data_IF_211631758397
#
_entry.id   IF_211631758397
#
_cell.length_a   1.000
_cell.length_b   1.000
_cell.length_c   1.000
_cell.angle_alpha   90.00
_cell.angle_beta   90.00
_cell.angle_gamma   90.00
#
_symmetry.space_group_name_H-M   'P 1'
#
loop_
_entity.id
_entity.type
_entity.pdbx_description
1 polymer ?
#
# COMPACT_ATOMS: atom_id res chain seq x y z
N UNK A 1 -25.21 -32.58 -53.22
CA UNK A 1 -25.16 -32.64 -51.58
C UNK A 1 -25.63 -30.88 -50.93
N UNK A 2 -27.16 -31.29 -50.83
CA UNK A 2 -27.48 -29.96 -49.93
C UNK A 2 -27.23 -30.08 -48.56
N UNK A 3 -26.65 -28.98 -48.18
CA UNK A 3 -27.12 -28.61 -46.38
C UNK A 3 -28.28 -27.35 -45.97
N UNK A 4 -28.84 -27.80 -45.61
CA UNK A 4 -30.23 -27.65 -45.34
C UNK A 4 -29.91 -26.18 -44.56
N UNK A 5 -30.89 -25.26 -44.90
CA UNK A 5 -30.79 -23.75 -43.96
C UNK A 5 -31.52 -23.76 -43.09
N UNK A 6 -30.74 -24.11 -41.41
CA UNK A 6 -31.49 -24.31 -40.53
C UNK A 6 -32.33 -23.19 -39.77
N UNK A 7 -33.80 -23.62 -39.71
CA UNK A 7 -34.70 -22.80 -39.33
C UNK A 7 -35.00 -21.64 -38.42
N UNK A 8 -34.26 -20.57 -38.26
CA UNK A 8 -34.35 -20.19 -37.12
C UNK A 8 -35.91 -19.83 -36.73
N UNK A 9 -36.74 -21.27 -36.35
CA UNK A 9 -37.84 -21.28 -35.08
C UNK A 9 -37.27 -21.45 -33.79
N UNK A 10 -36.52 -21.05 -33.23
CA UNK A 10 -36.29 -20.78 -31.85
C UNK A 10 -37.86 -19.75 -31.14
N UNK A 11 -38.39 -20.68 -30.82
CA UNK A 11 -39.86 -19.72 -29.66
C UNK A 11 -39.34 -18.91 -29.31
N UNK A 12 -39.45 -17.66 -29.26
CA UNK A 12 -39.13 -16.58 -28.56
C UNK A 12 -39.54 -17.20 -26.89
N UNK A 13 -38.97 -16.81 -25.75
CA UNK A 13 -39.16 -17.44 -25.00
C UNK A 13 -40.74 -16.24 -24.55
N UNK A 14 -41.45 -17.04 -24.14
CA UNK A 14 -42.75 -16.76 -24.11
C UNK A 14 -43.04 -16.05 -22.49
N UNK A 15 -43.13 -14.78 -22.94
CA UNK A 15 -43.28 -13.69 -21.67
C UNK A 15 -44.19 -14.40 -20.61
N UNK A 16 -43.71 -14.69 -19.29
CA UNK A 16 -44.02 -15.04 -18.21
C UNK A 16 -44.43 -13.53 -17.32
N UNK A 17 -45.97 -13.09 -17.61
CA UNK A 17 -46.06 -11.91 -16.59
C UNK A 17 -45.94 -11.84 -15.08
N UNK A 18 -45.96 -13.47 -14.61
CA UNK A 18 -45.63 -13.93 -13.39
C UNK A 18 -44.06 -13.58 -12.93
N UNK A 19 -43.25 -14.06 -14.41
CA UNK A 19 -41.57 -13.92 -13.83
C UNK A 19 -41.31 -13.08 -12.68
N UNK A 20 -40.06 -12.80 -12.14
CA UNK A 20 -39.84 -11.58 -11.28
C UNK A 20 -38.53 -11.10 -12.62
N UNK A 21 -38.80 -9.61 -12.71
CA UNK A 21 -37.89 -9.29 -13.68
C UNK A 21 -36.42 -9.12 -12.93
N UNK A 22 -35.07 -8.99 -13.55
CA UNK A 22 -33.71 -8.50 -12.79
C UNK A 22 -34.16 -7.67 -12.31
N UNK A 23 -34.98 -6.68 -12.84
CA UNK A 23 -34.46 -5.06 -12.11
C UNK A 23 -35.52 -5.17 -10.90
N UNK A 24 -36.37 -5.93 -10.76
CA UNK A 24 -37.60 -6.15 -9.17
C UNK A 24 -36.56 -7.30 -7.99
N UNK A 25 -35.71 -7.91 -8.81
CA UNK A 25 -34.94 -8.92 -8.21
C UNK A 25 -33.53 -7.64 -7.57
N UNK A 26 -33.14 -7.28 -8.71
CA UNK A 26 -31.97 -6.21 -7.87
C UNK A 26 -32.56 -5.00 -6.98
N UNK A 27 -33.96 -4.52 -7.19
CA UNK A 27 -34.23 -3.58 -6.14
C UNK A 27 -34.62 -3.90 -4.80
N UNK A 28 -35.45 -5.45 -4.98
CA UNK A 28 -35.37 -5.83 -3.59
C UNK A 28 -34.06 -6.35 -2.95
N UNK A 29 -33.38 -6.81 -3.36
CA UNK A 29 -31.90 -7.09 -3.03
C UNK A 29 -31.17 -5.65 -2.65
N UNK A 30 -31.19 -4.63 -3.42
CA UNK A 30 -30.70 -3.26 -3.09
C UNK A 30 -31.24 -2.50 -1.76
N UNK A 31 -32.65 -2.60 -1.91
CA UNK A 31 -33.59 -1.94 -0.56
C UNK A 31 -33.10 -3.00 0.75
N UNK A 32 -33.22 -3.76 0.42
CA UNK A 32 -32.72 -4.91 1.45
C UNK A 32 -30.84 -4.71 2.59
N UNK A 33 -30.19 -4.71 1.11
CA UNK A 33 -28.54 -4.52 1.79
C UNK A 33 -28.18 -3.07 1.77
N UNK A 34 -28.65 -1.91 1.21
CA UNK A 34 -28.30 -0.69 1.30
C UNK A 34 -29.85 0.10 1.73
N UNK A 35 -30.23 -0.20 3.01
CA UNK A 35 -31.14 0.91 3.14
C UNK A 35 -30.80 1.92 3.55
N UNK A 36 -32.05 3.31 3.02
CA UNK A 36 -31.68 4.55 3.55
C UNK A 36 -31.58 4.61 4.90
N UNK A 37 -32.21 3.81 5.80
CA UNK A 37 -31.87 3.87 7.41
C UNK A 37 -31.49 3.06 8.28
N UNK A 38 -30.23 3.01 8.77
CA UNK A 38 -30.22 2.29 9.43
C UNK A 38 -29.45 2.24 10.79
N UNK A 39 -29.36 1.23 12.07
CA UNK A 39 -29.35 1.46 13.56
C UNK A 39 -27.75 2.16 13.17
N UNK A 40 -26.55 2.02 12.20
CA UNK A 40 -25.68 2.61 12.66
C UNK A 40 -25.38 4.03 11.97
N UNK A 41 -26.52 4.51 11.07
CA UNK A 41 -26.74 5.80 10.77
C UNK A 41 -27.14 6.82 11.74
N UNK A 42 -28.04 6.09 12.39
CA UNK A 42 -28.91 6.63 13.50
C UNK A 42 -28.07 7.04 14.30
N UNK A 43 -26.89 5.75 14.73
CA UNK A 43 -26.00 5.77 16.02
C UNK A 43 -25.04 6.78 15.71
N UNK A 44 -24.71 7.10 14.20
CA UNK A 44 -24.17 8.05 13.82
C UNK A 44 -24.46 9.43 13.85
N UNK A 45 -25.79 9.52 13.58
CA UNK A 45 -26.41 11.27 13.25
C UNK A 45 -26.31 12.13 14.57
N UNK A 46 -26.51 10.85 15.93
CA UNK A 46 -26.58 10.94 17.08
C UNK A 46 -25.40 11.91 17.58
N UNK A 47 -24.51 11.35 16.88
CA UNK A 47 -22.81 12.18 17.54
C UNK A 47 -22.29 13.01 16.67
N UNK A 48 -22.37 13.12 15.88
CA UNK A 48 -21.97 14.21 14.77
C UNK A 48 -21.55 15.41 15.59
N UNK A 49 -20.14 15.46 15.22
CA UNK A 49 -19.92 16.74 15.99
C UNK A 49 -19.25 17.70 14.78
N UNK A 50 -19.07 18.79 15.16
CA UNK A 50 -17.44 19.79 14.69
C UNK A 50 -16.50 19.14 14.62
N UNK A 51 -15.64 18.68 13.79
CA UNK A 51 -14.17 18.89 13.49
C UNK A 51 -13.45 18.71 14.81
N UNK A 52 -12.55 18.73 15.50
CA UNK A 52 -11.81 19.48 16.33
C UNK A 52 -10.30 19.25 16.14
N UNK A 53 -9.65 18.51 15.10
CA UNK A 53 -8.61 18.26 14.52
C UNK A 53 -7.24 19.11 14.88
N UNK A 54 -7.58 19.80 15.27
CA UNK A 54 -6.29 21.23 15.07
C UNK A 54 -5.70 20.45 16.48
N UNK A 55 -4.21 20.70 16.20
CA UNK A 55 -2.83 19.91 16.84
C UNK A 55 -1.53 19.26 16.25
N UNK A 56 -1.19 19.16 16.74
CA UNK A 56 -0.04 17.76 16.79
C UNK A 56 -0.52 16.60 16.26
N UNK A 57 -0.43 16.11 15.41
CA UNK A 57 -0.82 14.49 14.99
C UNK A 57 1.22 13.66 14.55
N UNK A 58 0.70 12.44 14.88
CA UNK A 58 2.26 11.79 14.48
C UNK A 58 1.80 10.91 13.39
N UNK A 59 2.75 11.02 12.47
CA UNK A 59 2.49 10.14 11.03
C UNK A 59 3.26 9.06 11.32
N UNK A 60 2.83 7.74 10.97
CA UNK A 60 3.39 6.69 10.12
C UNK A 60 2.72 6.60 8.25
N UNK A 61 3.94 5.89 7.40
CA UNK A 61 3.34 6.25 6.50
C UNK A 61 3.98 5.11 5.50
N UNK A 62 3.20 4.44 4.37
CA UNK A 62 4.43 3.77 3.80
C UNK A 62 4.25 3.99 1.95
N UNK A 63 5.00 4.06 1.14
CA UNK A 63 5.13 4.45 0.20
C UNK A 63 5.44 2.93 -1.02
N UNK A 64 5.09 2.69 -1.73
CA UNK A 64 5.49 1.55 -2.28
C UNK A 64 7.09 1.71 -3.02
N UNK A 65 7.74 0.73 -3.13
CA UNK A 65 9.14 0.81 -3.25
C UNK A 65 9.84 2.28 -2.89
N UNK A 66 9.28 2.63 -1.97
CA UNK A 66 10.08 3.50 -1.21
C UNK A 66 10.25 3.70 0.21
N UNK A 67 9.78 2.29 0.90
CA UNK A 67 9.77 1.83 1.82
C UNK A 67 8.31 2.75 3.05
N UNK A 68 9.18 3.23 4.44
CA UNK A 68 7.98 3.31 5.78
C UNK A 68 8.74 4.81 6.00
N UNK A 69 7.86 5.67 6.30
CA UNK A 69 8.31 6.75 6.75
C UNK A 69 7.58 7.35 7.84
N UNK A 70 8.10 8.17 8.98
CA UNK A 70 7.61 8.49 10.07
C UNK A 70 7.83 10.05 10.19
N UNK A 71 6.91 9.85 11.15
CA UNK A 71 7.00 11.74 11.72
C UNK A 71 5.77 12.56 12.29
N UNK A 72 5.73 13.86 11.65
CA UNK A 72 4.71 14.79 12.22
C UNK A 72 3.44 15.47 11.30
N UNK A 73 2.09 15.59 11.72
CA UNK A 73 1.37 16.60 10.66
C UNK A 73 1.07 17.92 11.98
N UNK A 74 1.46 18.74 11.75
CA UNK A 74 0.53 20.26 12.22
C UNK A 74 -0.75 20.61 11.62
N UNK A 75 -2.06 20.76 12.17
CA UNK A 75 -2.98 20.77 12.03
C UNK A 75 -3.59 22.24 12.55
N UNK A 76 -4.10 22.97 11.76
CA UNK A 76 -4.65 24.87 11.98
C UNK A 76 -6.01 24.82 11.49
N UNK A 77 -6.95 24.93 12.46
CA UNK A 77 -8.32 25.38 11.79
C UNK A 77 -8.11 26.77 10.32
N UNK A 78 -8.89 26.47 9.69
CA UNK A 78 -8.97 27.86 9.08
C UNK A 78 -9.92 28.85 9.46
N UNK A 79 -9.44 30.25 9.74
CA UNK A 79 -10.67 31.19 10.26
C UNK A 79 -11.76 31.35 9.48
N UNK A 80 -12.84 31.29 10.47
CA UNK A 80 -14.05 31.55 10.10
C UNK A 80 -14.54 30.76 9.30
N UNK A 81 -14.27 29.35 9.09
CA UNK A 81 -14.57 28.02 9.36
C UNK A 81 -14.69 26.98 10.06
N UNK A 82 -15.55 25.83 9.92
CA UNK A 82 -15.76 24.77 11.16
C UNK A 82 -14.83 23.35 11.23
N UNK A 83 -14.89 23.80 9.75
CA UNK A 83 -14.27 22.39 8.64
C UNK A 83 -12.90 22.71 7.72
N UNK A 84 -12.84 23.28 7.71
CA UNK A 84 -11.22 23.56 7.21
C UNK A 84 -10.18 23.66 7.81
N UNK A 85 -8.84 22.87 7.36
CA UNK A 85 -7.71 22.95 7.96
C UNK A 85 -6.86 23.08 6.84
N UNK A 86 -5.47 23.75 7.70
CA UNK A 86 -4.37 23.88 6.66
C UNK A 86 -3.38 22.59 7.75
N UNK A 87 -2.33 22.19 6.66
CA UNK A 87 -1.32 21.30 7.28
C UNK A 87 -0.04 21.36 7.54
N UNK A 88 0.38 21.07 8.15
CA UNK A 88 2.23 21.50 7.65
C UNK A 88 2.42 19.85 8.54
N UNK A 89 3.51 18.84 7.21
CA UNK A 89 3.83 17.77 7.81
C UNK A 89 5.48 17.46 7.35
N UNK A 90 5.84 17.08 8.52
CA UNK A 90 7.58 16.73 8.24
C UNK A 90 7.77 14.93 8.00
N UNK A 91 7.78 14.08 7.15
CA UNK A 91 8.52 12.98 7.40
C UNK A 91 9.88 12.96 7.62
N UNK A 92 10.08 11.33 7.63
CA UNK A 92 11.89 11.31 7.58
C UNK A 92 11.67 9.64 7.09
N UNK A 93 12.46 9.17 6.36
CA UNK A 93 12.58 8.32 5.82
C UNK A 93 13.23 6.78 6.86
N UNK A 94 12.40 5.96 6.90
CA UNK A 94 13.14 4.95 7.72
C UNK A 94 14.12 4.20 7.51
N UNK A 95 14.36 4.46 5.95
CA UNK A 95 15.99 3.36 5.19
C UNK A 95 16.64 4.33 5.32
N UNK A 96 16.77 5.63 4.78
CA UNK A 96 17.99 6.68 4.85
C UNK A 96 17.87 7.99 5.48
N UNK A 97 17.04 7.91 6.49
CA UNK A 97 16.39 9.77 7.21
C UNK A 97 16.54 10.10 5.89
N UNK A 98 16.43 10.31 5.16
CA UNK A 98 16.07 11.69 4.01
C UNK A 98 14.34 11.86 4.92
N UNK A 99 14.36 13.48 4.22
CA UNK A 99 13.30 14.17 4.75
C UNK A 99 12.62 14.99 4.12
N UNK A 100 10.93 14.66 3.82
CA UNK A 100 9.96 15.34 2.98
C UNK A 100 8.89 16.83 4.23
N UNK A 101 8.71 17.82 3.34
CA UNK A 101 8.14 18.19 3.87
C UNK A 101 6.86 19.16 2.99
N UNK A 102 5.74 18.57 3.66
CA UNK A 102 4.44 19.21 2.91
C UNK A 102 4.00 20.03 3.40
N UNK A 103 2.94 20.87 2.75
CA UNK A 103 1.83 22.01 2.93
C UNK A 103 0.58 21.64 2.49
N UNK A 104 -0.40 21.75 3.14
CA UNK A 104 -1.91 21.48 2.55
C UNK A 104 -3.15 21.81 3.29
N UNK A 105 -4.10 21.85 2.90
CA UNK A 105 -5.52 22.43 2.99
C UNK A 105 -6.37 21.00 2.65
N UNK A 106 -7.39 21.33 3.63
CA UNK A 106 -8.43 20.19 3.67
C UNK A 106 -9.75 20.45 4.29
N UNK A 107 -10.53 19.96 4.31
CA UNK A 107 -11.68 19.87 4.58
C UNK A 107 -12.65 18.31 5.14
N UNK A 108 -13.81 18.77 6.24
CA UNK A 108 -13.85 17.56 7.09
C UNK A 108 -15.69 17.52 6.62
N UNK A 109 -15.58 16.47 5.89
CA UNK A 109 -17.02 16.25 5.55
C UNK A 109 -18.26 15.51 6.67
N UNK A 110 -19.04 15.43 7.50
CA UNK A 110 -19.62 14.58 8.27
C UNK A 110 -18.81 14.85 9.26
N UNK A 111 -17.91 15.12 9.78
CA UNK A 111 -16.72 15.35 11.08
C UNK A 111 -16.60 14.09 11.22
N UNK A 112 -16.10 13.29 10.25
CA UNK A 112 -14.99 12.19 10.17
C UNK A 112 -14.57 12.06 8.56
N UNK A 113 -15.09 12.65 7.05
CA UNK A 113 -14.39 11.94 5.94
C UNK A 113 -13.33 13.45 5.71
N UNK A 114 -12.00 13.47 5.98
CA UNK A 114 -11.29 14.29 5.56
C UNK A 114 -11.07 14.23 3.67
N UNK A 115 -10.72 15.36 3.46
CA UNK A 115 -11.01 15.45 1.95
C UNK A 115 -9.45 16.74 1.75
N UNK A 116 -8.28 16.79 1.44
CA UNK A 116 -7.63 17.28 1.35
C UNK A 116 -6.98 17.50 -0.14
N UNK A 117 -5.37 18.13 0.09
CA UNK A 117 -4.77 18.15 -1.07
C UNK A 117 -3.29 18.74 0.12
N UNK A 118 -2.26 18.07 -0.56
CA UNK A 118 -0.72 18.93 -0.08
C UNK A 118 0.24 18.76 -1.17
N UNK A 119 1.27 19.20 -0.69
CA UNK A 119 1.98 19.01 -1.74
C UNK A 119 3.55 19.65 -1.53
N UNK A 120 4.65 19.09 -2.04
CA UNK A 120 5.83 19.41 -1.27
C UNK A 120 6.47 20.90 -1.76
N UNK A 121 7.49 20.95 -1.06
CA UNK A 121 8.24 22.49 -1.63
C UNK A 121 9.41 22.70 -2.67
N UNK A 122 9.45 21.24 -3.20
CA UNK A 122 10.77 21.06 -3.93
C UNK A 122 9.68 21.16 -5.53
N UNK A 123 10.49 20.80 -7.10
CA UNK A 123 10.16 21.30 -8.13
C UNK A 123 10.09 19.41 -7.91
N UNK A 124 8.60 18.59 -9.13
CA UNK A 124 9.11 17.29 -9.07
C UNK A 124 10.37 16.56 -10.14
N UNK A 125 10.71 16.27 -9.60
CA UNK A 125 12.06 15.51 -11.30
C UNK A 125 11.37 13.77 -11.72
N UNK A 126 10.26 13.17 -11.04
CA UNK A 126 10.13 12.39 -11.89
C UNK A 126 8.64 11.64 -11.45
N UNK A 127 7.73 11.17 -12.48
CA UNK A 127 6.02 10.87 -12.31
C UNK A 127 5.90 9.93 -10.47
N UNK A 128 6.77 9.90 -9.79
CA UNK A 128 6.49 9.06 -8.72
C UNK A 128 7.62 9.74 -7.97
N UNK A 129 7.45 10.84 -7.93
CA UNK A 129 8.40 11.76 -6.82
C UNK A 129 7.82 12.34 -5.48
N UNK A 130 7.85 11.96 -4.63
CA UNK A 130 7.40 12.38 -3.26
C UNK A 130 7.09 13.80 -3.37
N UNK A 131 7.43 14.48 -3.92
CA UNK A 131 6.96 16.50 -3.49
C UNK A 131 5.85 16.69 -4.78
N UNK A 132 4.95 15.90 -5.22
CA UNK A 132 4.26 15.59 -5.87
C UNK A 132 2.67 16.18 -5.31
N UNK A 133 1.79 17.06 -5.97
CA UNK A 133 0.64 17.88 -5.39
C UNK A 133 -0.06 16.10 -5.60
N UNK A 134 -0.90 16.02 -4.07
CA UNK A 134 -1.47 14.69 -3.81
C UNK A 134 -3.02 15.30 -3.30
N UNK A 135 -3.76 14.21 -3.67
CA UNK A 135 -5.27 14.55 -2.78
C UNK A 135 -5.21 13.39 -1.64
N UNK A 136 -5.47 13.95 -0.94
CA UNK A 136 -5.68 13.08 0.67
C UNK A 136 -7.37 12.83 0.78
N UNK A 137 -7.54 11.53 1.31
CA UNK A 137 -8.60 10.82 1.65
C UNK A 137 -8.18 10.00 2.75
N UNK A 138 -8.60 10.49 4.08
CA UNK A 138 -9.07 10.24 5.11
C UNK A 138 -10.09 9.82 6.20
N UNK A 139 -10.00 8.62 6.90
CA UNK A 139 -10.92 8.46 7.38
C UNK A 139 -10.33 8.59 8.74
N UNK A 140 -11.45 9.55 9.62
CA UNK A 140 -11.34 9.93 11.14
C UNK A 140 -11.62 8.77 11.90
N UNK A 141 -11.37 8.27 12.67
CA UNK A 141 -11.98 7.96 13.56
C UNK A 141 -12.89 8.58 14.76
N UNK A 142 -13.93 7.86 15.20
CA UNK A 142 -15.37 8.28 16.26
C UNK A 142 -14.69 9.49 17.20
N UNK A 143 -14.02 9.33 18.13
CA UNK A 143 -13.19 9.43 19.03
C UNK A 143 -12.27 11.15 18.37
N UNK A 144 -11.85 10.75 17.40
CA UNK A 144 -10.95 12.50 16.44
C UNK A 144 -9.53 11.85 17.39
N UNK A 145 -9.15 10.43 17.60
CA UNK A 145 -7.74 10.19 18.20
C UNK A 145 -6.75 9.72 16.99
N UNK A 146 -7.41 8.95 16.12
CA UNK A 146 -6.57 8.51 15.02
C UNK A 146 -7.28 9.30 14.03
N UNK A 147 -6.63 8.59 12.30
CA UNK A 147 -6.79 8.85 10.99
C UNK A 147 -6.07 7.69 10.33
N UNK A 148 -6.87 7.15 9.22
CA UNK A 148 -5.98 6.46 8.60
C UNK A 148 -6.88 7.19 6.93
N UNK A 149 -5.96 6.25 5.82
CA UNK A 149 -6.12 6.56 4.38
C UNK A 149 -5.07 6.87 3.64
N UNK A 150 -5.03 7.37 2.69
CA UNK A 150 -4.32 7.53 1.43
C UNK A 150 -4.18 8.97 1.21
N UNK A 151 -2.84 9.30 1.00
CA UNK A 151 -1.96 10.67 -0.18
C UNK A 151 -1.61 10.46 -1.08
N UNK A 152 -2.49 10.71 -2.59
CA UNK A 152 -2.04 9.64 -3.74
C UNK A 152 -2.16 10.95 -4.68
N UNK A 153 -1.34 10.74 -5.98
CA UNK A 153 -1.35 11.49 -7.10
C UNK A 153 -1.18 10.51 -8.13
N UNK A 154 -0.94 10.95 -9.85
CA UNK A 154 -1.07 10.45 -10.64
C UNK A 154 -2.16 10.58 -11.25
N UNK A 155 -2.37 9.90 -12.48
CA UNK A 155 -3.99 10.01 -13.09
C UNK A 155 -4.88 8.73 -13.04
N UNK A 156 -4.10 7.91 -12.77
CA UNK A 156 -4.87 6.44 -12.39
C UNK A 156 -4.38 6.40 -10.25
N UNK A 157 -4.08 7.27 -9.72
CA UNK A 157 -3.92 7.17 -8.69
C UNK A 157 -2.94 6.43 -7.92
N UNK A 158 -2.01 5.74 -9.11
CA UNK A 158 -1.06 5.02 -8.81
C UNK A 158 0.21 5.47 -7.81
N UNK A 159 0.16 6.47 -7.66
CA UNK A 159 1.53 6.84 -6.29
C UNK A 159 0.65 7.17 -5.13
N UNK A 160 1.39 6.89 -4.05
CA UNK A 160 0.92 7.64 -3.01
C UNK A 160 1.82 7.01 -1.54
N UNK A 161 1.30 7.82 -0.35
CA UNK A 161 1.24 7.55 1.07
C UNK A 161 0.19 6.60 1.16
N UNK A 162 0.45 5.58 2.17
CA UNK A 162 -0.77 4.88 2.47
C UNK A 162 -0.43 5.18 4.07
N UNK A 163 -1.55 6.20 5.07
CA UNK A 163 -1.57 7.24 6.34
C UNK A 163 -1.64 6.39 7.41
N UNK A 164 -1.30 6.45 8.25
CA UNK A 164 -1.89 6.57 9.45
C UNK A 164 -1.55 7.48 10.34
N UNK A 165 -2.49 8.26 10.79
CA UNK A 165 -2.18 9.35 12.28
C UNK A 165 -2.50 8.90 13.13
N UNK A 166 -1.90 9.23 14.39
CA UNK A 166 -2.24 9.51 15.79
C UNK A 166 -2.20 10.58 16.02
N UNK A 167 -3.00 11.23 17.57
CA UNK A 167 -2.63 12.43 17.94
C UNK A 167 -1.71 12.36 18.61
N UNK A 168 -0.73 13.14 18.88
CA UNK A 168 0.41 13.84 19.41
C UNK A 168 -0.06 13.57 21.51
N UNK A 169 0.45 12.59 22.34
CA UNK A 169 0.76 12.61 23.96
C UNK A 169 1.52 12.73 24.29
N UNK A 170 1.83 12.93 25.71
CA UNK A 170 2.80 13.23 26.05
C UNK A 170 3.35 11.96 26.85
N UNK A 171 2.79 11.11 26.36
CA UNK A 171 3.41 9.09 27.14
C UNK A 171 4.23 8.68 25.50
N UNK A 172 5.07 7.82 25.98
CA UNK A 172 5.74 7.29 24.71
C UNK A 172 4.95 6.86 23.90
N UNK A 173 5.15 6.26 22.50
CA UNK A 173 4.62 6.10 21.39
C UNK A 173 5.97 5.32 20.56
N UNK A 174 5.68 4.10 20.05
CA UNK A 174 6.04 3.43 19.33
C UNK A 174 5.51 3.34 18.11
N UNK A 175 6.46 3.26 17.02
CA UNK A 175 5.96 3.63 15.62
C UNK A 175 6.70 3.20 14.30
N UNK A 176 7.66 2.83 14.44
CA UNK A 176 8.05 1.61 12.85
C UNK A 176 9.19 1.07 13.74
N UNK A 177 9.75 0.14 12.88
CA UNK A 177 11.20 -0.70 12.95
C UNK A 177 11.95 -0.46 11.71
N UNK A 178 13.29 -0.38 11.98
CA UNK A 178 14.10 -0.64 10.48
C UNK A 178 14.17 -1.64 9.68
N UNK A 179 13.98 -2.83 10.72
CA UNK A 179 13.73 -4.11 9.90
C UNK A 179 12.62 -5.00 10.24
N UNK A 180 11.98 -5.75 9.40
CA UNK A 180 10.89 -6.55 9.15
C UNK A 180 10.88 -7.58 9.54
N UNK A 181 12.19 -8.24 9.99
CA UNK A 181 12.41 -9.46 10.21
C UNK A 181 13.83 -9.89 10.89
N UNK A 182 13.86 -10.70 11.64
CA UNK A 182 15.25 -11.72 12.22
C UNK A 182 14.90 -13.20 12.19
N UNK A 183 16.13 -13.26 11.46
CA UNK A 183 16.53 -15.05 11.71
C UNK A 183 17.05 -15.79 12.84
N UNK A 184 16.14 -16.74 13.17
CA UNK A 184 16.62 -17.22 14.53
C UNK A 184 18.25 -18.00 14.38
N UNK A 185 18.41 -17.93 16.07
CA UNK A 185 20.20 -18.26 15.59
C UNK A 185 21.17 -16.50 15.93
N UNK A 186 20.69 -15.69 14.63
CA UNK A 186 21.41 -14.45 15.21
C UNK A 186 21.36 -14.19 16.66
N UNK A 187 22.76 -13.30 16.52
CA UNK A 187 23.57 -12.58 17.66
C UNK A 187 23.79 -11.30 17.33
N UNK A 188 23.32 -10.28 18.57
CA UNK A 188 23.47 -8.81 18.12
C UNK A 188 23.17 -8.37 17.12
N UNK A 189 21.69 -8.66 16.67
CA UNK A 189 21.22 -8.09 15.43
C UNK A 189 20.54 -6.60 15.90
N UNK A 190 21.37 -5.28 14.81
CA UNK A 190 21.02 -4.45 15.36
C UNK A 190 19.96 -4.23 14.84
N UNK A 191 18.65 -3.32 15.35
CA UNK A 191 17.53 -3.12 15.25
C UNK A 191 16.88 -1.75 16.07
N UNK A 192 16.47 -0.66 15.06
CA UNK A 192 16.31 0.80 15.04
C UNK A 192 14.67 0.86 15.65
N UNK A 193 14.37 1.17 16.56
CA UNK A 193 12.82 1.23 16.83
C UNK A 193 12.24 3.00 16.54
N UNK A 194 12.06 3.35 16.27
CA UNK A 194 11.19 4.79 15.82
C UNK A 194 10.16 4.97 16.85
N UNK A 195 10.29 6.35 17.40
CA UNK A 195 9.68 6.17 18.78
C UNK A 195 9.31 7.92 18.70
N UNK A 196 8.20 7.81 19.79
CA UNK A 196 7.77 9.51 20.26
C UNK A 196 7.73 9.44 21.73
N UNK A 197 8.57 10.79 22.51
CA UNK A 197 8.47 10.66 23.67
C UNK A 197 9.35 9.59 24.85
N UNK A 198 9.68 9.31 24.22
CA UNK A 198 11.17 7.96 25.26
C UNK A 198 11.59 8.72 26.05
N UNK A 199 11.66 8.20 27.51
CA UNK A 199 12.25 9.04 28.46
C UNK A 199 14.02 9.15 28.63
N UNK A 200 14.21 10.35 29.39
CA UNK A 200 15.74 10.00 29.05
C UNK A 200 16.62 8.82 29.52
N UNK A 201 16.20 8.15 30.29
CA UNK A 201 16.54 6.82 30.91
C UNK A 201 15.42 5.07 30.53
N UNK A 202 16.02 4.59 30.13
CA UNK A 202 15.36 3.14 29.88
C UNK A 202 16.09 2.13 30.35
N UNK A 203 14.97 1.48 31.16
CA UNK A 203 16.13 0.16 31.90
C UNK A 203 15.83 -0.60 31.10
N UNK A 204 16.23 -1.96 30.54
CA UNK A 204 16.61 -3.30 29.68
C UNK A 204 15.01 -3.80 30.33
N UNK A 205 14.57 -3.78 31.46
CA UNK A 205 13.46 -4.63 31.65
C UNK A 205 12.48 -3.70 31.31
N UNK A 206 12.09 -2.80 31.02
CA UNK A 206 10.73 -1.62 30.61
C UNK A 206 10.71 -2.28 28.86
N UNK A 207 11.70 -2.66 28.08
CA UNK A 207 11.19 -3.48 26.72
C UNK A 207 11.44 -4.72 26.97
N UNK A 208 10.37 -5.31 26.21
CA UNK A 208 9.88 -6.34 25.49
C UNK A 208 9.97 -6.72 24.14
N UNK A 209 10.97 -7.95 23.06
CA UNK A 209 10.91 -8.10 21.67
C UNK A 209 10.14 -9.57 21.43
N UNK A 210 9.41 -9.87 22.09
CA UNK A 210 8.68 -10.89 22.46
C UNK A 210 9.05 -12.40 22.49
N UNK A 211 8.73 -13.54 22.56
CA UNK A 211 9.25 -14.80 23.29
C UNK A 211 10.07 -15.44 21.99
N UNK A 212 10.91 -15.86 22.47
CA UNK A 212 12.85 -16.03 21.50
C UNK A 212 13.54 -14.72 21.18
N UNK A 213 12.96 -13.64 21.73
CA UNK A 213 14.03 -12.55 21.25
C UNK A 213 14.72 -11.61 22.47
N UNK A 214 15.85 -11.94 22.95
CA UNK A 214 16.36 -11.45 23.75
C UNK A 214 17.17 -9.97 23.72
N UNK A 215 17.34 -8.87 24.11
CA UNK A 215 17.76 -7.65 24.17
C UNK A 215 19.04 -7.73 24.97
N UNK A 216 20.32 -7.89 24.14
CA UNK A 216 21.61 -8.18 24.60
C UNK A 216 22.40 -6.74 25.08
N UNK A 217 21.90 -5.47 24.74
CA UNK A 217 21.96 -4.01 24.87
C UNK A 217 21.30 -3.29 24.12
N UNK A 218 21.32 -1.73 24.84
CA UNK A 218 20.58 -0.76 24.18
C UNK A 218 22.23 0.10 24.23
N UNK A 219 22.20 0.49 22.62
CA UNK A 219 23.55 0.72 21.49
C UNK A 219 23.13 2.69 21.54
N UNK A 220 21.91 3.18 21.22
CA UNK A 220 21.17 4.75 21.81
C UNK A 220 20.39 4.80 22.00
N UNK A 221 20.27 5.77 22.42
CA UNK A 221 18.95 6.03 22.63
C UNK A 221 17.98 7.79 22.28
N UNK A 222 17.09 8.26 21.95
CA UNK A 222 16.62 9.80 22.14
C UNK A 222 15.10 9.51 22.89
N UNK A 223 14.67 10.88 22.41
CA UNK A 223 13.22 10.72 22.75
C UNK A 223 12.75 10.28 21.81
N UNK A 224 13.11 9.72 20.02
CA UNK A 224 12.56 9.49 18.95
C UNK A 224 13.25 8.60 18.78
N UNK A 225 14.23 7.80 19.32
CA UNK A 225 14.62 6.67 18.24
C UNK A 225 15.06 6.06 19.61
N UNK A 226 15.34 4.12 19.77
CA UNK A 226 15.98 4.01 20.36
C UNK A 226 16.73 2.74 19.13
N UNK A 227 17.80 2.50 19.55
CA UNK A 227 18.85 1.51 18.62
C UNK A 227 19.28 0.26 19.73
N UNK A 228 18.89 -1.05 19.81
CA UNK A 228 19.20 -2.08 20.82
C UNK A 228 19.78 -2.82 19.31
N UNK A 229 20.77 -4.00 20.39
CA UNK A 229 21.01 -5.47 19.96
C UNK A 229 19.97 -6.47 20.33
N UNK A 230 19.95 -7.36 19.31
CA UNK A 230 18.67 -7.99 19.58
C UNK A 230 19.82 -9.61 19.60
N UNK A 231 19.30 -10.57 20.87
CA UNK A 231 19.42 -12.04 20.34
C UNK A 231 18.55 -12.50 20.26
N UNK A 232 18.21 -13.63 19.26
CA UNK A 232 17.20 -14.72 18.85
C UNK A 232 17.51 -16.01 18.94
N UNK A 233 16.68 -16.51 19.80
CA UNK A 233 17.24 -17.56 20.39
C UNK A 233 17.05 -18.93 18.78
N UNK A 234 18.00 -20.17 18.80
CA UNK A 234 18.08 -20.43 17.67
C UNK A 234 17.16 -21.64 17.03
N UNK A 235 16.02 -21.94 18.80
CA UNK A 235 14.44 -22.74 18.50
C UNK A 235 13.17 -21.35 18.78
N UNK A 236 13.41 -20.31 18.34
CA UNK A 236 12.38 -19.51 18.46
C UNK A 236 11.62 -19.84 17.47
N UNK A 237 9.67 -20.10 18.08
CA UNK A 237 9.43 -20.19 17.15
C UNK A 237 8.80 -19.23 15.76
N UNK A 238 8.78 -19.51 14.65
CA UNK A 238 8.50 -18.51 13.11
C UNK A 238 7.16 -17.65 14.11
N UNK A 239 7.07 -16.40 13.35
CA UNK A 239 5.86 -15.64 13.02
C UNK A 239 6.61 -14.47 13.85
N UNK A 240 5.19 -13.36 13.47
CA UNK A 240 5.33 -11.87 13.92
C UNK A 240 5.21 -12.15 15.84
N UNK A 241 6.18 -10.98 16.19
CA UNK A 241 5.98 -9.91 17.23
C UNK A 241 6.00 -8.86 17.47
N UNK A 242 5.26 -8.36 18.54
CA UNK A 242 4.99 -7.39 19.48
C UNK A 242 6.14 -6.73 19.80
N UNK A 243 6.34 -5.65 20.13
CA UNK A 243 7.60 -4.71 20.64
C UNK A 243 6.91 -3.93 21.57
N UNK A 244 6.97 -3.91 23.17
CA UNK A 244 6.57 -3.14 24.25
C UNK A 244 7.48 -2.58 24.31
N UNK A 245 7.51 -1.48 25.23
CA UNK A 245 8.26 -0.35 25.99
C UNK A 245 7.09 -0.19 26.89
N UNK A 246 7.44 -0.44 27.89
CA UNK A 246 6.11 -0.21 28.99
C UNK A 246 4.40 -0.58 28.61
N UNK A 247 3.61 0.48 28.72
CA UNK A 247 2.25 0.25 28.06
C UNK A 247 2.47 0.89 26.59
N UNK A 248 3.28 1.24 26.32
CA UNK A 248 3.25 1.70 24.72
C UNK A 248 3.43 -0.18 23.95
N UNK A 249 2.91 -0.36 22.86
CA UNK A 249 2.79 -1.67 22.04
C UNK A 249 2.86 -1.20 20.99
N UNK A 250 3.78 -1.93 19.62
CA UNK A 250 3.73 -1.83 18.47
C UNK A 250 3.74 -2.95 18.10
N UNK A 251 2.21 -3.47 17.51
CA UNK A 251 1.84 -5.19 17.43
C UNK A 251 2.57 -4.89 16.17
N UNK A 252 2.73 -6.75 16.01
CA UNK A 252 3.31 -7.53 14.41
C UNK A 252 4.43 -6.73 13.78
N UNK A 253 5.43 -6.21 15.00
CA UNK A 253 6.22 -5.45 14.13
C UNK A 253 7.43 -5.91 13.64
N UNK A 254 8.16 -7.05 14.40
CA UNK A 254 8.95 -7.70 13.67
C UNK A 254 8.54 -9.24 13.20
N UNK A 255 8.92 -9.86 12.25
CA UNK A 255 8.91 -11.88 12.15
C UNK A 255 10.13 -12.29 12.20
N UNK A 256 9.97 -13.00 13.34
CA UNK A 256 11.12 -14.05 13.18
C UNK A 256 10.74 -15.17 13.01
N UNK A 257 11.74 -15.39 11.93
CA UNK A 257 11.26 -16.79 10.53
C UNK A 257 13.12 -17.34 10.61
N UNK A 258 13.23 -19.00 10.75
CA UNK A 258 14.40 -19.43 10.25
C UNK A 258 14.78 -19.49 8.67
N UNK A 259 13.99 -19.54 8.08
CA UNK A 259 14.40 -19.32 6.30
C UNK A 259 13.10 -18.81 5.98
N UNK A 260 13.53 -18.43 4.81
CA UNK A 260 12.10 -17.97 3.53
C UNK A 260 11.95 -19.20 2.54
N UNK A 261 10.84 -19.28 3.09
CA UNK A 261 10.30 -20.59 1.65
C UNK A 261 9.74 -20.28 0.48
N UNK A 262 9.44 -18.87 0.23
CA UNK A 262 9.15 -18.23 -0.54
C UNK A 262 8.92 -16.96 -1.11
N UNK A 263 8.81 -15.86 -2.07
CA UNK A 263 8.60 -14.75 -2.07
C UNK A 263 7.23 -14.47 -3.19
N UNK A 264 7.33 -13.53 -3.04
CA UNK A 264 5.46 -12.71 -3.67
C UNK A 264 6.61 -11.53 -4.25
N UNK A 265 5.49 -11.60 -5.56
CA UNK A 265 5.70 -9.88 -6.27
C UNK A 265 4.23 -9.61 -6.02
N UNK A 266 4.32 -8.17 -5.39
CA UNK A 266 2.96 -7.44 -4.77
C UNK A 266 2.76 -6.25 -5.99
N UNK A 267 1.51 -5.65 -6.64
CA UNK A 267 0.51 -6.76 -6.96
C UNK A 267 1.18 -8.17 -7.57
N UNK A 268 0.24 -9.20 -7.34
CA UNK A 268 0.15 -10.16 -7.94
C UNK A 268 -0.62 -10.09 -9.66
N UNK A 269 -1.39 -9.76 -10.00
CA UNK A 269 -1.94 -8.80 -11.03
C UNK A 269 -1.91 -7.57 -11.14
N UNK A 270 -1.60 -7.13 -11.92
CA UNK A 270 -1.82 -5.61 -12.28
C UNK A 270 -2.04 -5.21 -13.60
N UNK A 271 -2.41 -3.41 -13.69
CA UNK A 271 -2.98 -2.62 -15.19
C UNK A 271 -2.01 -1.74 -15.24
N UNK A 272 -1.10 -1.66 -16.13
CA UNK A 272 -0.49 -0.29 -16.79
C UNK A 272 -1.14 0.33 -17.70
N UNK A 273 -0.81 1.68 -18.23
CA UNK A 273 -1.49 2.07 -19.45
C UNK A 273 -0.30 3.35 -20.22
N UNK A 274 -0.41 2.95 -21.47
CA UNK A 274 0.22 3.82 -22.23
C UNK A 274 0.12 4.92 -22.17
N UNK A 275 1.04 6.27 -22.60
CA UNK A 275 0.48 7.41 -22.68
C UNK A 275 1.38 8.13 -23.11
N UNK A 276 1.21 9.91 -23.45
CA UNK A 276 1.87 10.89 -24.15
C UNK A 276 1.79 11.66 -22.96
N UNK A 277 1.88 13.04 -23.72
CA UNK A 277 1.86 14.78 -22.85
C UNK A 277 -0.23 14.74 -22.73
N UNK A 278 -0.96 14.30 -23.87
CA UNK A 278 -2.44 14.14 -23.98
C UNK A 278 -3.06 13.61 -22.85
N UNK A 279 -2.32 12.33 -22.60
CA UNK A 279 -3.25 10.91 -21.74
C UNK A 279 -1.81 10.78 -20.63
N UNK A 280 -1.80 11.30 -20.00
CA UNK A 280 -0.80 10.66 -19.12
C UNK A 280 -0.82 9.19 -18.99
N UNK A 281 0.51 8.41 -18.80
CA UNK A 281 0.64 7.15 -18.54
C UNK A 281 0.45 6.70 -17.25
N UNK A 282 0.10 5.70 -17.36
CA UNK A 282 -0.24 4.67 -15.72
C UNK A 282 0.56 4.00 -14.94
N UNK A 283 1.45 4.54 -14.61
CA UNK A 283 2.65 3.72 -14.13
C UNK A 283 2.37 2.68 -13.09
N UNK A 284 3.15 1.34 -13.06
CA UNK A 284 3.05 0.56 -12.02
C UNK A 284 4.04 0.04 -11.18
N UNK A 285 3.78 0.36 -9.31
CA UNK A 285 5.26 -0.15 -8.91
C UNK A 285 4.90 -1.26 -8.40
N UNK A 286 6.15 -2.35 -8.42
CA UNK A 286 5.96 -3.96 -7.53
C UNK A 286 7.10 -3.89 -6.37
N UNK A 287 6.71 -4.78 -5.92
CA UNK A 287 7.58 -5.18 -4.35
C UNK A 287 8.07 -6.46 -4.53
N UNK A 288 8.96 -6.79 -3.92
CA UNK A 288 9.14 -8.04 -3.68
C UNK A 288 9.58 -8.97 -2.13
N UNK A 289 8.03 -9.38 -1.71
CA UNK A 289 8.27 -9.71 -0.46
C UNK A 289 8.31 -11.42 0.43
N UNK A 290 9.13 -11.58 0.99
CA UNK A 290 9.29 -12.84 2.00
C UNK A 290 8.42 -13.41 2.54
N UNK A 291 8.39 -14.65 2.40
CA UNK A 291 7.41 -15.47 3.60
C UNK A 291 8.00 -16.82 4.14
N UNK A 292 7.61 -17.12 5.21
CA UNK A 292 7.58 -18.59 5.43
C UNK A 292 6.67 -19.14 5.56
N UNK A 293 6.43 -20.29 5.59
CA UNK A 293 5.03 -21.16 5.26
C UNK A 293 3.99 -21.50 6.69
N UNK A 294 4.40 -20.90 7.87
CA UNK A 294 3.81 -21.06 8.79
C UNK A 294 4.16 -22.01 9.87
N UNK A 295 2.98 -22.81 10.36
CA UNK A 295 2.99 -23.95 11.11
C UNK A 295 2.22 -25.28 10.36
N UNK A 296 1.53 -25.05 9.24
CA UNK A 296 0.88 -25.82 8.24
C UNK A 296 1.65 -26.66 7.08
N UNK A 297 2.91 -25.67 6.86
CA UNK A 297 4.19 -25.90 5.85
C UNK A 297 3.47 -25.93 4.62
N UNK A 298 2.57 -25.39 4.35
CA UNK A 298 2.24 -24.71 3.01
C UNK A 298 1.99 -23.24 2.54
N UNK A 299 2.46 -23.29 1.12
CA UNK A 299 2.88 -21.83 1.22
C UNK A 299 1.32 -21.18 0.67
N UNK A 300 0.90 -19.83 0.66
CA UNK A 300 -0.47 -19.45 0.17
C UNK A 300 -1.30 -19.43 1.22
N UNK A 301 -0.89 -20.04 2.56
CA UNK A 301 -2.27 -20.16 3.67
C UNK A 301 -2.03 -18.57 4.60
N UNK A 302 -3.29 -18.66 5.46
CA UNK A 302 -3.27 -17.66 6.60
C UNK A 302 -2.45 -17.91 7.41
N UNK A 303 -1.46 -18.60 7.72
CA UNK A 303 -0.60 -18.76 8.87
C UNK A 303 1.02 -18.63 8.07
N UNK A 304 0.96 -17.87 6.91
CA UNK A 304 1.96 -17.57 6.19
C UNK A 304 2.44 -16.49 7.18
N UNK A 305 3.89 -16.46 7.60
CA UNK A 305 4.18 -15.70 8.39
C UNK A 305 4.99 -14.42 6.73
N UNK A 306 4.61 -13.22 7.07
CA UNK A 306 5.41 -11.80 6.09
C UNK A 306 6.63 -11.70 6.79
N UNK A 307 7.57 -11.98 6.36
CA UNK A 307 9.03 -11.40 6.29
C UNK A 307 9.61 -9.86 5.86
N UNK A 308 8.48 -9.23 5.51
CA UNK A 308 8.83 -7.96 4.60
C UNK A 308 9.73 -7.92 3.28
N UNK A 309 10.18 -7.07 2.67
CA UNK A 309 10.52 -6.85 1.67
C UNK A 309 12.01 -7.05 1.44
N UNK A 310 12.28 -7.73 0.35
CA UNK A 310 14.02 -8.28 -0.09
C UNK A 310 14.56 -8.07 -0.93
N UNK A 311 15.61 -7.87 -1.09
CA UNK A 311 16.67 -7.83 -2.28
C UNK A 311 16.23 -8.54 -3.59
N UNK A 312 15.76 -8.63 -4.89
CA UNK A 312 15.53 -8.92 -5.61
C UNK A 312 16.41 -8.34 -6.82
N UNK A 313 16.33 -8.85 -8.29
CA UNK A 313 17.03 -8.58 -9.33
C UNK A 313 15.37 -8.47 -10.44
N UNK A 314 15.26 -7.52 -10.82
CA UNK A 314 13.82 -7.50 -11.56
C UNK A 314 14.22 -7.74 -13.03
N UNK A 315 13.38 -8.17 -13.56
CA UNK A 315 13.47 -8.46 -14.80
C UNK A 315 11.85 -8.54 -15.80
N UNK A 316 11.95 -8.62 -17.08
CA UNK A 316 10.14 -8.53 -17.49
C UNK A 316 10.67 -10.11 -18.79
N UNK A 317 9.47 -10.64 -18.57
CA UNK A 317 9.55 -12.05 -19.14
C UNK A 317 8.32 -11.43 -20.68
N UNK A 318 8.19 -12.24 -21.34
CA UNK A 318 6.65 -12.39 -22.63
C UNK A 318 6.00 -13.43 -21.78
N UNK A 319 5.02 -12.75 -21.75
CA UNK A 319 3.47 -13.66 -21.77
C UNK A 319 2.87 -14.23 -23.24
N UNK A 320 3.56 -15.49 -23.41
CA UNK A 320 3.37 -15.92 -24.82
C UNK A 320 1.65 -16.34 -24.66
N UNK A 321 0.95 -15.50 -24.93
CA UNK A 321 -0.36 -15.24 -25.46
C UNK A 321 -0.73 -15.85 -26.88
N UNK A 322 0.13 -15.66 -28.28
CA UNK A 322 0.51 -15.74 -29.08
C UNK A 322 1.79 -16.48 -29.53
N UNK A 323 2.45 -16.91 -30.42
CA UNK A 323 3.49 -17.73 -30.71
C UNK A 323 4.93 -16.55 -31.30
N UNK A 324 4.37 -15.54 -31.68
CA UNK A 324 5.08 -14.62 -32.10
C UNK A 324 4.37 -13.16 -31.27
N UNK A 325 4.23 -13.28 -30.02
CA UNK A 325 4.32 -12.54 -29.08
C UNK A 325 5.98 -11.86 -29.06
N UNK A 326 5.90 -10.53 -28.72
CA UNK A 326 6.78 -9.74 -28.66
C UNK A 326 6.47 -8.33 -27.59
N UNK A 327 5.74 -8.74 -26.65
CA UNK A 327 5.10 -7.31 -26.19
C UNK A 327 5.80 -7.03 -25.22
N UNK A 328 6.83 -7.76 -24.64
CA UNK A 328 7.97 -7.26 -23.86
C UNK A 328 8.78 -6.54 -24.64
N UNK A 329 9.05 -6.21 -25.56
CA UNK A 329 9.98 -5.42 -26.51
C UNK A 329 9.58 -3.97 -26.57
N UNK A 330 7.59 -3.95 -26.41
CA UNK A 330 7.07 -2.70 -26.90
C UNK A 330 6.24 -2.02 -25.54
N UNK A 331 5.97 -2.62 -24.24
CA UNK A 331 5.13 -2.06 -23.59
C UNK A 331 5.73 -1.05 -22.52
N UNK A 332 7.21 -0.98 -22.37
CA UNK A 332 7.68 -0.58 -21.45
C UNK A 332 8.84 -0.78 -21.29
N UNK A 333 9.32 -0.15 -20.11
CA UNK A 333 10.56 -0.42 -19.37
C UNK A 333 10.30 -0.49 -18.10
N UNK A 334 11.25 -1.71 -17.01
CA UNK A 334 11.02 -1.54 -15.88
C UNK A 334 12.74 -1.57 -14.85
N UNK A 335 12.80 -0.84 -13.53
CA UNK A 335 13.44 -0.18 -13.32
C UNK A 335 14.09 -1.68 -12.58
N UNK A 336 15.05 -1.95 -11.73
CA UNK A 336 15.60 -2.62 -10.79
C UNK A 336 14.86 -1.50 -9.47
N UNK A 337 14.55 -1.04 -8.83
CA UNK A 337 13.71 -1.00 -7.96
C UNK A 337 12.34 -1.21 -8.03
N UNK A 338 11.87 -2.41 -9.89
CA UNK A 338 10.59 -2.61 -9.53
C UNK A 338 9.53 -1.80 -9.70
N UNK A 339 10.41 -0.37 -10.86
CA UNK A 339 9.31 0.62 -11.18
C UNK A 339 9.06 0.11 -12.59
N UNK A 340 7.72 0.00 -12.53
CA UNK A 340 7.03 0.00 -14.28
C UNK A 340 6.75 1.31 -14.90
N UNK A 341 7.82 1.70 -16.23
CA UNK A 341 7.23 3.05 -16.96
C UNK A 341 6.29 2.47 -17.98
N UNK A 342 5.55 2.61 -18.31
CA UNK A 342 4.66 2.29 -19.67
C UNK A 342 5.31 3.46 -21.60
N UNK A 343 5.20 2.22 -22.09
CA UNK A 343 5.63 2.85 -23.52
C UNK A 343 4.55 4.06 -23.83
N UNK A 344 5.02 5.13 -25.21
CA UNK A 344 4.01 5.83 -25.68
C UNK A 344 2.48 5.42 -25.92
N UNK A 345 1.85 6.01 -26.12
CA UNK A 345 0.17 5.47 -26.93
C UNK A 345 0.08 5.56 -28.66
N UNK A 346 -0.85 5.01 -29.10
CA UNK A 346 -0.57 5.54 -30.56
C UNK A 346 -0.12 4.30 -31.35
N UNK A 347 -0.22 3.98 -32.96
CA UNK A 347 0.15 3.05 -33.41
C UNK A 347 1.31 3.30 -33.70
N UNK A 348 2.07 2.17 -33.64
CA UNK A 348 3.50 1.84 -33.56
C UNK A 348 3.91 1.35 -35.28
N UNK A 349 4.44 1.98 -36.05
CA UNK A 349 4.87 1.13 -37.26
C UNK A 349 5.40 -0.30 -37.35
N UNK A 350 6.39 -0.49 -36.36
CA UNK A 350 7.88 -1.17 -35.42
C UNK A 350 7.02 -2.55 -35.06
N UNK A 351 5.47 -2.48 -34.76
CA UNK A 351 4.51 -3.66 -34.33
C UNK A 351 3.56 -3.59 -35.41
N UNK A 352 3.83 -5.64 -35.77
CA UNK A 352 2.45 -5.95 -36.58
C UNK A 352 1.26 -5.17 -36.84
N UNK A 353 1.02 -5.13 -38.18
CA UNK A 353 -0.50 -4.05 -38.20
C UNK A 353 -0.50 -2.72 -37.11
N UNK A 354 0.64 -1.99 -37.24
CA UNK A 354 0.62 -1.10 -36.54
C UNK A 354 -0.03 -0.93 -35.12
N UNK A 355 -0.09 -1.87 -34.88
CA UNK A 355 -0.91 -2.07 -33.08
C UNK A 355 -0.51 -0.96 -32.73
N UNK A 356 -0.73 -0.12 -31.55
CA UNK A 356 -0.47 0.29 -30.02
C UNK A 356 0.55 -0.55 -29.25
N UNK A 357 1.36 -0.26 -28.33
CA UNK A 357 2.52 -1.04 -27.94
C UNK A 357 1.75 -1.31 -26.42
N UNK A 358 0.41 -1.70 -26.80
CA UNK A 358 0.24 -2.34 -25.26
C UNK A 358 -0.15 -4.14 -25.48
N UNK A 359 -0.06 -4.72 -24.38
CA UNK A 359 0.32 -5.91 -24.39
C UNK A 359 0.56 -6.41 -23.01
N UNK A 360 0.44 -7.79 -23.05
CA UNK A 360 1.07 -8.58 -21.49
C UNK A 360 2.34 -8.95 -21.19
N UNK A 361 2.99 -8.89 -20.10
CA UNK A 361 3.95 -9.70 -19.97
C UNK A 361 4.56 -10.37 -18.32
N UNK A 362 5.39 -10.94 -18.30
CA UNK A 362 5.35 -10.99 -16.41
C UNK A 362 6.67 -10.26 -16.19
N UNK A 363 6.48 -9.80 -14.95
CA UNK A 363 7.09 -9.36 -13.99
C UNK A 363 7.81 -9.98 -13.35
N UNK A 364 9.53 -10.24 -13.38
CA UNK A 364 10.01 -11.33 -12.53
C UNK A 364 11.12 -10.25 -11.65
N UNK A 365 10.77 -11.20 -10.38
CA UNK A 365 11.41 -11.01 -9.22
C UNK A 365 12.23 -11.98 -8.53
N UNK A 366 13.93 -12.03 -9.07
CA UNK A 366 14.44 -12.90 -8.23
C UNK A 366 15.46 -12.96 -6.85
N UNK A 367 15.51 -13.21 -6.17
CA UNK A 367 16.08 -13.32 -4.62
C UNK A 367 17.54 -13.31 -5.22
N UNK A 368 18.25 -12.05 -4.57
CA UNK A 368 19.62 -11.97 -4.79
C UNK A 368 20.72 -12.77 -3.70
N UNK A 369 20.39 -12.75 -2.11
CA UNK A 369 21.06 -13.78 -1.77
C UNK A 369 20.18 -15.73 -0.79
N UNK A 370 18.38 -15.69 -1.18
CA UNK A 370 18.33 -16.46 -0.97
C UNK A 370 17.87 -17.81 -1.76
N UNK A 371 17.86 -18.32 -1.18
CA UNK A 371 17.89 -19.68 -2.26
C UNK A 371 16.27 -20.72 -1.11
N UNK A 372 15.99 -21.65 -2.34
CA UNK A 372 15.32 -22.82 -1.61
C UNK A 372 15.43 -23.91 -1.26
N UNK A 373 14.95 -24.96 -0.38
CA UNK A 373 16.13 -26.35 -0.05
C UNK A 373 16.95 -26.56 -0.60
N UNK A 374 17.10 -26.69 -2.29
CA UNK A 374 18.07 -27.29 -3.64
C UNK A 374 18.79 -26.46 -4.10
N UNK A 375 19.16 -24.93 -2.95
CA UNK A 375 20.17 -24.04 -3.76
C UNK A 375 19.56 -23.65 -4.80
N UNK A 376 18.19 -23.35 -5.84
CA UNK A 376 17.55 -22.61 -6.55
C UNK A 376 17.35 -21.42 -5.78
N UNK A 377 17.61 -20.11 -6.73
CA UNK A 377 17.23 -18.92 -6.14
C UNK A 377 15.52 -18.98 -6.44
N UNK A 378 14.97 -17.79 -5.57
CA UNK A 378 13.32 -17.96 -5.01
C UNK A 378 13.07 -16.85 -6.04
N UNK A 379 12.30 -17.04 -6.84
CA UNK A 379 12.07 -16.57 -7.83
C UNK A 379 9.96 -16.16 -7.92
N UNK A 380 9.37 -15.11 -7.86
CA UNK A 380 8.00 -14.87 -8.11
C UNK A 380 7.99 -14.30 -9.46
N UNK A 381 6.46 -14.18 -10.01
CA UNK A 381 5.77 -13.25 -11.10
C UNK A 381 4.82 -12.99 -10.76
N UNK A 382 4.63 -11.55 -11.53
CA UNK A 382 3.27 -10.91 -11.13
C UNK A 382 2.86 -10.80 -13.05
N UNK A 383 1.53 -11.04 -12.83
CA UNK A 383 1.16 -10.72 -14.14
C UNK A 383 0.37 -9.45 -14.64
N UNK A 384 1.24 -8.71 -15.64
CA UNK A 384 1.23 -6.96 -16.26
C UNK A 384 0.85 -7.16 -16.89
N UNK A 385 -0.55 -6.74 -17.37
CA UNK A 385 -1.48 -6.26 -18.51
C UNK A 385 -1.06 -4.45 -18.81
N UNK A 386 -0.68 -4.68 -19.70
CA UNK A 386 -0.05 -2.79 -20.40
C UNK A 386 -1.63 -2.40 -21.37
N UNK A 387 -2.41 -1.58 -21.22
CA UNK A 387 -3.62 -1.32 -22.03
C UNK A 387 -3.47 0.01 -22.68
N UNK A 388 -4.27 0.37 -23.49
CA UNK A 388 -4.04 1.81 -23.78
C UNK A 388 -4.64 2.94 -22.79
N UNK A 389 -4.77 4.28 -23.11
CA UNK A 389 -4.66 5.63 -22.18
C UNK A 389 -6.33 5.15 -21.89
N UNK A 390 -6.97 5.54 -20.58
CA UNK A 390 -8.19 6.07 -20.59
C UNK A 390 -8.64 7.18 -21.37
N UNK A 391 -9.26 6.59 -22.53
CA UNK A 391 -9.82 8.44 -22.89
C UNK A 391 -10.94 8.98 -22.48
N UNK A 392 -11.67 8.87 -21.86
CA UNK A 392 -13.03 8.98 -21.24
C UNK A 392 -12.43 9.38 -19.40
N UNK A 393 -12.48 10.17 -18.99
CA UNK A 393 -12.69 10.11 -17.68
C UNK A 393 -13.67 10.83 -16.91
N UNK A 394 -14.72 10.22 -16.37
CA UNK A 394 -15.93 11.18 -15.64
C UNK A 394 -15.51 11.65 -13.96
N UNK A 395 -15.63 13.16 -14.69
CA UNK A 395 -14.99 13.80 -13.78
C UNK A 395 -16.30 13.84 -12.39
N UNK A 396 -15.52 13.81 -10.99
CA UNK A 396 -16.27 14.14 -9.94
C UNK A 396 -16.20 15.20 -9.11
N UNK A 397 -16.87 16.43 -10.08
CA UNK A 397 -16.59 17.69 -9.38
C UNK A 397 -16.48 17.36 -8.35
N UNK A 398 -17.06 16.87 -6.89
CA UNK A 398 -17.34 16.78 -5.84
C UNK A 398 -15.77 16.85 -4.71
N UNK A 399 -15.04 15.96 -5.77
CA UNK A 399 -13.54 15.39 -4.74
C UNK A 399 -12.47 16.20 -5.79
N UNK A 400 -12.65 17.46 -6.70
CA UNK A 400 -11.64 17.90 -7.94
C UNK A 400 -11.35 19.02 -7.42
N UNK A 401 -12.19 19.55 -6.46
CA UNK A 401 -11.85 21.35 -6.26
C UNK A 401 -10.69 21.25 -4.96
#
# INVERSE_FOLDING_TARGET
LGMRAGRFDEELPKFDPDAKLPVDEALAHLSKTAPLWTPEWSAWQARMRTPKLAGRWIVTARVPGKGKFYGSMEIEPVKGTDDEFTTKVKLTSVSDGSTINRAGHSLVYAGYAWRGRSKGSSSTASPDDLASDAREVLWISPDQSSAEGRWFWGQYQEFGFDVKLQRASADPMLLEVDRPSLKTGTQAARVRLIAENLPAQIAPGDLDFGHGVTMRRIVSHSATELVVELDVAADAVPGKRDIAFRRAVLPSAIAVYDRIDYIKVVPDSSLARLGSERHPKGYQQFEAVAFQRGADGKPHTADDVELGPIDVNWSMEEFYAAYDADDREFVGSLSQTGFFTPSSDGPNPQRKFSRNNYGSVWIVATAKNDKDKNGKQLEDKSYLVVTVPAYIQFDQPEVGQ
#
